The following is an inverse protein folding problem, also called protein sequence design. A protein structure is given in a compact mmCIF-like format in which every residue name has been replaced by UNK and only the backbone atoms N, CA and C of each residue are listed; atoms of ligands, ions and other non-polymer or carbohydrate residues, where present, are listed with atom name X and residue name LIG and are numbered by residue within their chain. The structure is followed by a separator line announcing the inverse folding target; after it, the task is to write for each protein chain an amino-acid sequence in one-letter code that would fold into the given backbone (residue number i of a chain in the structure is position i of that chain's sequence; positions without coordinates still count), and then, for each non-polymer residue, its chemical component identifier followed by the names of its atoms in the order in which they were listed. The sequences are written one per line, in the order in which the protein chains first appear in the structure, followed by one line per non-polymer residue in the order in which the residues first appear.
data_IF_551574497186
#
_entry.id   IF_551574497186
#
_cell.length_a   1.000
_cell.length_b   1.000
_cell.length_c   1.000
_cell.angle_alpha   90.00
_cell.angle_beta   90.00
_cell.angle_gamma   90.00
#
_symmetry.space_group_name_H-M   'P 1'
#
loop_
_entity.id
_entity.type
_entity.pdbx_description
1 polymer ?
#
# COMPACT_ATOMS: atom_id res chain seq x y z
N UNK A 1 5.28 -43.65 67.05
CA UNK A 1 4.60 -43.54 66.07
C UNK A 1 4.49 -41.99 65.28
N UNK A 2 5.95 -42.09 65.06
CA UNK A 2 6.75 -40.50 65.22
C UNK A 2 8.20 -41.22 64.41
N UNK A 3 8.36 -41.67 63.29
CA UNK A 3 9.56 -41.89 62.18
C UNK A 3 9.06 -42.69 61.22
N UNK A 4 8.50 -41.60 60.35
CA UNK A 4 8.00 -41.77 58.85
C UNK A 4 7.88 -40.97 57.75
N UNK A 5 8.83 -39.61 58.26
CA UNK A 5 8.75 -38.04 57.50
C UNK A 5 9.68 -37.84 57.00
N UNK A 6 11.05 -38.92 56.79
CA UNK A 6 12.33 -38.36 56.43
C UNK A 6 12.92 -39.19 55.06
N UNK A 7 11.85 -39.56 54.16
CA UNK A 7 12.78 -40.04 53.08
C UNK A 7 11.70 -39.83 51.42
N UNK A 8 11.31 -38.50 51.80
CA UNK A 8 11.01 -37.95 50.18
C UNK A 8 11.50 -36.21 50.34
N UNK A 9 12.79 -36.30 49.81
CA UNK A 9 12.95 -35.25 49.16
C UNK A 9 12.03 -34.83 47.79
N UNK A 10 10.81 -34.31 47.70
CA UNK A 10 10.33 -34.46 46.72
C UNK A 10 10.52 -32.64 46.54
N UNK A 11 11.37 -32.20 44.99
CA UNK A 11 11.74 -31.33 44.56
C UNK A 11 11.11 -30.39 44.48
N UNK A 12 10.42 -29.47 45.33
CA UNK A 12 9.59 -28.34 45.90
C UNK A 12 9.95 -27.08 44.30
N UNK A 13 8.71 -27.10 43.93
CA UNK A 13 9.29 -26.15 42.92
C UNK A 13 9.01 -24.68 43.62
N UNK A 14 10.46 -24.04 43.35
CA UNK A 14 10.39 -22.75 43.72
C UNK A 14 10.57 -22.25 42.53
N UNK A 15 9.22 -20.29 42.54
CA UNK A 15 9.59 -19.42 41.37
C UNK A 15 9.38 -18.43 41.75
N UNK A 16 10.15 -17.36 41.18
CA UNK A 16 10.26 -16.10 41.47
C UNK A 16 8.86 -15.35 41.23
N UNK A 17 8.78 -14.46 42.55
CA UNK A 17 7.10 -13.97 42.15
C UNK A 17 6.85 -12.83 40.87
N UNK A 18 8.08 -12.49 39.85
CA UNK A 18 7.81 -12.05 38.62
C UNK A 18 7.56 -13.03 37.36
N UNK A 19 7.41 -14.25 37.79
CA UNK A 19 7.47 -15.38 36.65
C UNK A 19 5.94 -15.40 36.13
N UNK A 20 5.99 -15.37 34.73
CA UNK A 20 4.79 -15.22 34.23
C UNK A 20 3.56 -16.45 34.52
N UNK A 21 2.70 -16.09 34.47
CA UNK A 21 1.49 -17.53 34.60
C UNK A 21 1.89 -18.35 34.06
N UNK A 22 2.22 -17.72 32.35
CA UNK A 22 1.95 -19.54 31.20
C UNK A 22 3.39 -19.97 31.56
N UNK A 23 4.26 -19.13 31.84
CA UNK A 23 5.88 -20.03 32.18
C UNK A 23 6.00 -20.64 33.52
N UNK A 24 5.10 -20.25 34.48
CA UNK A 24 4.57 -20.62 36.14
C UNK A 24 3.68 -22.48 35.47
N UNK A 25 3.05 -22.03 34.64
CA UNK A 25 2.41 -22.83 33.92
C UNK A 25 3.27 -24.10 33.19
N UNK A 26 3.65 -23.95 32.54
CA UNK A 26 4.88 -24.83 31.82
C UNK A 26 5.52 -25.63 32.88
N UNK A 27 6.62 -24.89 33.85
CA UNK A 27 7.02 -25.45 34.61
C UNK A 27 6.10 -26.62 35.34
N UNK A 28 5.03 -26.30 36.06
CA UNK A 28 4.09 -27.05 36.41
C UNK A 28 4.11 -28.42 35.57
N UNK A 29 3.35 -28.41 34.49
CA UNK A 29 3.16 -29.44 33.85
C UNK A 29 4.50 -30.46 33.11
N UNK A 30 5.73 -29.77 33.30
CA UNK A 30 6.88 -30.45 33.12
C UNK A 30 7.20 -31.11 34.03
N UNK A 31 6.40 -31.38 35.12
CA UNK A 31 7.14 -32.16 36.31
C UNK A 31 5.96 -33.45 36.11
N UNK A 32 6.74 -34.55 36.51
CA UNK A 32 5.85 -35.87 36.69
C UNK A 32 4.68 -36.04 37.19
N UNK A 33 3.65 -36.76 37.02
CA UNK A 33 2.35 -36.52 37.14
C UNK A 33 2.07 -36.63 38.77
N UNK A 34 3.07 -37.43 39.37
CA UNK A 34 2.30 -37.67 40.54
C UNK A 34 3.11 -36.48 41.51
N UNK A 35 3.97 -35.41 41.26
CA UNK A 35 4.58 -34.32 41.59
C UNK A 35 2.93 -32.88 41.57
N UNK A 36 1.87 -33.22 40.32
CA UNK A 36 0.96 -32.30 39.82
C UNK A 36 0.05 -31.69 40.92
N UNK A 37 0.06 -32.79 42.32
CA UNK A 37 -0.84 -32.45 43.77
C UNK A 37 0.57 -31.63 44.59
N UNK A 38 1.99 -31.62 44.55
CA UNK A 38 2.56 -30.89 45.30
C UNK A 38 2.61 -29.39 45.43
N UNK A 39 2.68 -28.68 46.09
CA UNK A 39 2.12 -27.29 46.10
C UNK A 39 3.73 -26.45 45.56
N UNK A 40 3.20 -25.42 44.78
CA UNK A 40 4.17 -24.53 44.00
C UNK A 40 4.09 -23.61 44.98
N UNK A 41 5.35 -22.76 44.96
CA UNK A 41 6.26 -22.14 46.39
C UNK A 41 6.36 -20.78 45.50
N UNK A 42 5.98 -19.69 45.52
CA UNK A 42 6.80 -18.43 44.77
C UNK A 42 7.44 -17.51 45.84
N UNK A 43 8.58 -16.96 45.62
CA UNK A 43 9.28 -16.30 46.34
C UNK A 43 8.78 -14.67 45.73
N UNK A 44 7.93 -13.70 47.03
CA UNK A 44 7.59 -12.62 46.08
C UNK A 44 8.12 -11.65 46.87
N UNK A 45 9.38 -12.22 47.90
CA UNK A 45 10.63 -10.61 48.26
C UNK A 45 11.47 -11.66 48.82
N UNK A 46 12.64 -10.93 49.78
CA UNK A 46 13.39 -11.05 50.54
C UNK A 46 12.67 -11.99 51.26
N UNK A 47 13.27 -13.32 51.58
CA UNK A 47 12.83 -14.28 52.60
C UNK A 47 11.54 -14.45 52.69
N UNK A 48 10.83 -13.90 51.74
CA UNK A 48 9.18 -13.70 51.62
C UNK A 48 8.67 -15.24 50.74
N UNK A 49 7.76 -15.94 51.22
CA UNK A 49 7.16 -17.02 50.52
C UNK A 49 5.91 -17.58 50.22
N UNK A 50 5.09 -17.26 49.18
CA UNK A 50 3.66 -17.97 49.32
C UNK A 50 3.95 -19.05 48.85
N UNK A 51 2.20 -19.82 48.39
CA UNK A 51 1.75 -21.05 48.13
C UNK A 51 0.95 -20.25 46.76
N UNK A 52 0.90 -21.16 45.75
CA UNK A 52 0.57 -21.04 44.62
C UNK A 52 -0.27 -22.42 44.17
N UNK A 53 -1.57 -22.29 44.11
CA UNK A 53 -2.72 -23.38 44.00
C UNK A 53 -2.54 -23.25 42.54
N UNK A 54 -2.51 -24.87 42.06
CA UNK A 54 -2.18 -25.12 40.67
C UNK A 54 -3.43 -25.05 39.91
N UNK A 55 -4.71 -25.36 40.72
CA UNK A 55 -5.71 -24.53 39.87
C UNK A 55 -6.36 -23.29 39.54
N UNK A 56 -6.08 -22.46 40.26
CA UNK A 56 -6.00 -21.13 40.45
C UNK A 56 -5.05 -20.38 39.19
N UNK A 57 -3.96 -21.00 39.58
CA UNK A 57 -2.98 -20.75 37.96
C UNK A 57 -3.11 -21.84 36.74
N UNK A 58 -4.25 -22.43 36.95
CA UNK A 58 -5.10 -23.17 35.92
C UNK A 58 -5.68 -22.36 35.16
N UNK A 59 -6.70 -21.64 36.02
CA UNK A 59 -7.79 -20.97 35.82
C UNK A 59 -7.26 -20.01 34.91
N UNK A 60 -6.22 -18.50 35.66
CA UNK A 60 -5.70 -17.48 35.03
C UNK A 60 -5.02 -18.05 33.96
N UNK A 61 -4.49 -19.25 33.48
CA UNK A 61 -4.08 -19.35 32.28
C UNK A 61 -4.64 -19.75 30.86
N UNK A 62 -6.37 -20.30 31.50
CA UNK A 62 -6.87 -20.36 30.53
C UNK A 62 -7.77 -18.91 30.34
N UNK A 63 -7.85 -18.13 30.91
CA UNK A 63 -8.35 -16.58 30.92
C UNK A 63 -7.21 -16.50 29.94
N UNK A 64 -6.18 -16.05 30.50
CA UNK A 64 -5.06 -15.30 29.55
C UNK A 64 -5.18 -16.37 28.14
N UNK A 65 -5.26 -17.30 27.92
CA UNK A 65 -5.29 -18.10 26.37
C UNK A 65 -6.59 -17.47 25.37
N UNK A 66 -8.07 -17.90 26.52
CA UNK A 66 -8.82 -16.70 25.93
C UNK A 66 -9.21 -16.08 25.44
N UNK A 67 -8.55 -15.07 27.08
CA UNK A 67 -8.61 -13.41 25.85
C UNK A 67 -7.19 -13.46 24.58
N UNK A 68 -6.45 -14.01 24.83
CA UNK A 68 -5.63 -13.87 23.73
C UNK A 68 -6.00 -14.44 22.39
N UNK A 69 -7.19 -15.67 22.29
CA UNK A 69 -7.47 -16.45 21.17
C UNK A 69 -8.37 -15.28 20.72
N UNK A 70 -9.33 -14.66 21.71
CA UNK A 70 -10.19 -13.38 21.02
C UNK A 70 -9.89 -12.47 20.61
N UNK A 71 -8.75 -11.78 21.11
CA UNK A 71 -8.28 -10.44 20.44
C UNK A 71 -7.56 -11.09 19.09
N UNK A 72 -7.06 -12.34 19.00
CA UNK A 72 -6.52 -12.40 17.38
C UNK A 72 -7.68 -13.21 16.80
N UNK A 73 -8.78 -13.93 17.50
CA UNK A 73 -9.87 -13.69 15.88
C UNK A 73 -10.68 -12.41 16.19
N UNK A 74 -10.35 -11.32 16.50
CA UNK A 74 -11.14 -9.98 16.26
C UNK A 74 -9.74 -9.09 14.78
N UNK A 75 -8.77 -9.16 15.08
CA UNK A 75 -7.90 -8.85 14.54
C UNK A 75 -7.80 -9.40 13.08
N UNK A 76 -8.02 -10.68 13.10
CA UNK A 76 -8.37 -11.51 12.28
C UNK A 76 -9.62 -11.04 11.18
N UNK A 77 -10.82 -11.19 11.76
CA UNK A 77 -11.73 -10.42 11.44
C UNK A 77 -11.93 -8.94 10.88
N UNK A 78 -10.91 -8.40 11.51
CA UNK A 78 -11.21 -6.71 10.93
C UNK A 78 -9.87 -6.80 9.69
N UNK A 79 -9.17 -7.47 9.78
CA UNK A 79 -8.29 -7.34 8.70
C UNK A 79 -8.89 -8.36 7.38
N UNK A 80 -9.95 -9.06 7.47
CA UNK A 80 -10.93 -9.97 6.52
C UNK A 80 -11.36 -8.89 6.14
N UNK A 81 -12.28 -8.25 7.07
CA UNK A 81 -13.16 -7.38 6.47
C UNK A 81 -12.36 -6.08 5.28
N UNK A 82 -11.21 -5.58 6.22
CA UNK A 82 -10.42 -5.14 4.89
C UNK A 82 -9.80 -5.17 3.54
N UNK A 83 -9.65 -6.95 3.65
CA UNK A 83 -9.44 -7.19 2.50
C UNK A 83 -10.42 -7.44 1.13
N UNK A 84 -11.67 -7.75 2.08
CA UNK A 84 -12.94 -8.02 1.14
C UNK A 84 -12.94 -6.61 0.55
N UNK A 85 -12.92 -5.17 1.70
CA UNK A 85 -13.39 -4.06 0.92
C UNK A 85 -11.99 -3.78 0.00
N UNK A 86 -10.95 -4.15 -0.34
CA UNK A 86 -9.82 -3.82 -1.21
C UNK A 86 -10.19 -4.55 -2.63
N UNK A 87 -10.59 -5.69 -2.13
CA UNK A 87 -11.15 -6.77 -2.98
C UNK A 87 -12.36 -6.02 -4.51
N UNK A 88 -13.04 -5.92 -3.46
CA UNK A 88 -14.16 -4.89 -4.16
C UNK A 88 -14.55 -3.40 -4.73
N UNK A 89 -13.22 -2.94 -4.25
CA UNK A 89 -12.60 -1.87 -4.98
C UNK A 89 -11.84 -1.83 -5.82
N UNK A 90 -10.84 -2.83 -6.14
CA UNK A 90 -10.13 -3.80 -7.04
C UNK A 90 -10.98 -3.75 -8.27
N UNK A 91 -11.81 -4.62 -8.15
CA UNK A 91 -12.77 -4.85 -9.23
C UNK A 91 -13.84 -3.72 -10.14
N UNK A 92 -14.05 -2.89 -8.94
CA UNK A 92 -15.08 -1.83 -9.06
C UNK A 92 -14.26 -1.05 -10.08
N UNK A 93 -13.11 -0.37 -9.61
CA UNK A 93 -11.96 0.25 -9.90
C UNK A 93 -11.37 -0.47 -11.51
N UNK A 94 -11.15 -1.60 -11.63
CA UNK A 94 -10.67 -2.14 -12.79
C UNK A 94 -11.85 -1.75 -13.82
N UNK A 95 -13.06 -2.19 -13.64
CA UNK A 95 -14.13 -2.03 -14.70
C UNK A 95 -13.91 -0.12 -15.40
N UNK A 96 -14.52 0.86 -14.09
CA UNK A 96 -14.32 1.89 -14.11
C UNK A 96 -12.81 2.08 -15.09
N UNK A 97 -11.92 1.89 -14.79
CA UNK A 97 -10.13 1.79 -15.17
C UNK A 97 -10.56 1.64 -16.68
N UNK A 98 -11.26 0.71 -17.32
CA UNK A 98 -11.27 0.65 -18.66
C UNK A 98 -11.74 1.50 -19.39
N UNK A 99 -13.48 1.36 -18.72
CA UNK A 99 -14.52 2.84 -19.00
C UNK A 99 -13.35 4.16 -19.37
N UNK A 100 -12.83 4.42 -18.66
CA UNK A 100 -12.03 5.99 -18.53
C UNK A 100 -10.57 5.88 -19.33
N UNK A 101 -10.07 4.46 -19.10
CA UNK A 101 -8.69 4.53 -19.88
C UNK A 101 -9.70 4.24 -21.42
N UNK A 102 -9.96 3.78 -22.21
CA UNK A 102 -10.53 3.56 -23.33
C UNK A 102 -10.51 4.85 -24.31
N UNK A 103 -11.85 6.16 -23.84
CA UNK A 103 -11.71 7.43 -24.59
C UNK A 103 -10.75 7.91 -24.24
N UNK A 104 -9.86 8.12 -23.11
CA UNK A 104 -8.26 8.58 -22.99
C UNK A 104 -7.51 8.13 -24.07
N UNK A 105 -7.51 6.61 -24.52
CA UNK A 105 -6.85 6.58 -25.53
C UNK A 105 -6.69 6.57 -26.46
N UNK A 106 -8.29 6.46 -27.04
CA UNK A 106 -8.83 7.34 -27.88
C UNK A 106 -8.49 8.93 -28.29
N UNK A 107 -8.44 9.17 -27.71
CA UNK A 107 -8.00 10.92 -27.98
C UNK A 107 -6.68 11.32 -27.95
N UNK A 108 -5.69 10.35 -27.21
CA UNK A 108 -4.43 10.43 -26.69
C UNK A 108 -3.71 10.06 -28.69
N UNK A 109 -4.38 8.74 -29.13
CA UNK A 109 -4.03 8.64 -30.62
C UNK A 109 -4.45 9.62 -31.61
N UNK A 110 -5.04 10.17 -31.61
CA UNK A 110 -5.97 10.89 -32.24
C UNK A 110 -5.06 12.53 -32.26
N UNK A 111 -4.95 13.03 -30.80
CA UNK A 111 -4.21 13.94 -30.95
C UNK A 111 -2.90 14.21 -31.62
N UNK A 112 -2.15 13.20 -32.07
CA UNK A 112 -1.06 13.03 -32.72
C UNK A 112 -1.05 13.25 -34.23
N UNK A 113 -2.54 12.78 -34.55
CA UNK A 113 -2.65 12.47 -36.10
C UNK A 113 -2.40 14.20 -36.35
N UNK A 114 -4.01 14.62 -35.42
CA UNK A 114 -4.20 16.22 -35.37
C UNK A 114 -3.03 17.31 -35.36
N UNK A 115 -1.89 16.86 -34.45
CA UNK A 115 -0.58 17.99 -34.76
C UNK A 115 -0.12 17.70 -35.28
N UNK A 116 0.07 16.31 -36.43
CA UNK A 116 0.91 16.28 -37.63
C UNK A 116 0.21 16.99 -38.73
N UNK A 117 -0.90 16.96 -38.96
CA UNK A 117 -1.97 17.85 -39.91
C UNK A 117 -1.67 18.92 -40.00
N UNK A 118 -2.13 19.55 -38.36
CA UNK A 118 -1.54 21.14 -37.85
C UNK A 118 -0.66 21.52 -38.39
N UNK A 119 0.45 20.57 -38.39
CA UNK A 119 2.18 20.75 -38.48
C UNK A 119 2.16 20.75 -40.13
N UNK A 120 1.67 20.10 -40.83
CA UNK A 120 1.77 20.20 -42.71
C UNK A 120 1.04 20.98 -43.00
N UNK A 121 -0.29 21.88 -42.85
CA UNK A 121 -0.96 22.73 -42.89
C UNK A 121 -0.38 23.70 -42.59
N UNK A 122 0.09 24.48 -41.49
CA UNK A 122 1.22 25.10 -41.49
C UNK A 122 2.43 25.29 -42.35
N UNK A 123 3.15 24.52 -42.47
CA UNK A 123 4.29 24.23 -43.72
C UNK A 123 3.61 24.66 -45.00
N UNK A 124 2.43 24.00 -45.22
CA UNK A 124 1.95 24.83 -46.21
C UNK A 124 1.66 25.69 -46.63
N UNK A 125 1.22 26.63 -45.60
CA UNK A 125 0.74 27.88 -46.03
C UNK A 125 2.18 29.09 -45.75
N UNK A 126 3.29 28.74 -44.96
CA UNK A 126 4.63 29.22 -44.78
C UNK A 126 5.51 29.04 -45.78
N UNK A 127 4.70 28.10 -47.35
CA UNK A 127 5.17 27.57 -48.25
C UNK A 127 4.72 29.22 -49.56
N UNK A 128 3.95 28.49 -49.40
CA UNK A 128 2.83 29.59 -50.34
C UNK A 128 3.14 30.98 -49.91
N UNK A 129 3.57 31.40 -48.84
CA UNK A 129 3.97 32.67 -48.11
C UNK A 129 5.34 33.03 -48.86
N UNK A 130 6.47 32.49 -49.06
CA UNK A 130 7.42 32.30 -49.21
C UNK A 130 7.45 33.09 -51.40
N UNK A 131 6.08 31.79 -51.71
CA UNK A 131 6.11 31.65 -53.37
C UNK A 131 5.54 32.94 -53.74
N UNK A 132 5.02 33.64 -53.02
CA UNK A 132 3.81 34.63 -53.84
C UNK A 132 4.29 36.09 -53.10
N UNK A 133 5.11 36.87 -54.54
CA UNK A 133 5.89 38.02 -54.58
C UNK A 133 4.98 38.98 -53.90
N UNK A 134 3.55 39.36 -54.42
CA UNK A 134 2.65 39.95 -53.65
C UNK A 134 1.53 39.00 -53.25
N UNK A 135 1.45 39.36 -51.77
CA UNK A 135 0.02 38.52 -50.45
C UNK A 135 -1.31 39.73 -51.26
N UNK A 136 -2.49 39.43 -51.99
CA UNK A 136 -3.70 39.95 -51.88
C UNK A 136 -4.11 40.76 -50.70
N UNK A 137 -4.16 42.21 -50.61
CA UNK A 137 -4.56 42.89 -49.27
C UNK A 137 -6.31 42.01 -48.55
N UNK A 138 -6.32 41.32 -49.64
CA UNK A 138 -7.88 40.65 -49.00
C UNK A 138 -7.65 39.43 -48.06
N UNK A 139 -6.26 38.58 -48.24
CA UNK A 139 -5.35 37.44 -47.24
C UNK A 139 -4.53 38.02 -45.95
N UNK A 140 -3.69 39.52 -46.21
CA UNK A 140 -3.37 39.76 -45.24
C UNK A 140 -4.48 40.47 -44.16
N UNK A 141 -5.39 40.78 -44.78
CA UNK A 141 -6.81 41.68 -43.64
C UNK A 141 -7.43 39.88 -43.10
N UNK A 142 -7.54 38.91 -43.83
CA UNK A 142 -8.09 37.91 -43.15
C UNK A 142 -6.90 37.44 -42.04
N UNK A 143 -5.51 37.74 -42.47
CA UNK A 143 -4.77 36.99 -41.54
C UNK A 143 -4.34 38.39 -40.32
N UNK A 144 -4.75 39.15 -39.92
CA UNK A 144 -5.07 40.32 -39.39
C UNK A 144 -5.96 39.63 -38.12
N UNK A 145 -7.55 39.55 -39.35
CA UNK A 145 -8.82 38.95 -38.09
C UNK A 145 -8.68 38.27 -37.79
N UNK A 146 -7.86 36.89 -38.11
CA UNK A 146 -7.90 35.68 -37.02
C UNK A 146 -6.64 35.70 -35.94
N UNK A 147 -5.71 36.77 -36.47
CA UNK A 147 -4.44 36.56 -35.71
C UNK A 147 -3.72 35.66 -36.10
N UNK A 148 -3.38 35.52 -36.91
CA UNK A 148 -2.76 34.10 -37.31
C UNK A 148 -1.57 33.54 -36.77
N UNK A 149 -0.83 34.28 -36.62
CA UNK A 149 0.71 34.39 -36.01
C UNK A 149 0.82 33.56 -35.04
N UNK A 150 -0.54 34.25 -33.67
CA UNK A 150 -1.12 34.02 -32.19
C UNK A 150 -1.72 32.52 -32.30
N UNK A 151 -2.55 32.25 -33.19
CA UNK A 151 -2.93 30.94 -33.73
C UNK A 151 -2.24 30.03 -33.72
N UNK A 152 -1.21 30.35 -34.94
CA UNK A 152 -0.03 29.00 -35.15
C UNK A 152 0.93 28.69 -34.06
N UNK A 153 0.87 29.47 -33.23
CA UNK A 153 1.61 29.34 -31.83
C UNK A 153 0.97 28.59 -30.78
N UNK A 154 -0.25 28.92 -30.74
CA UNK A 154 -1.09 28.65 -29.80
C UNK A 154 -1.44 27.29 -29.96
N UNK A 155 -2.20 27.11 -31.43
CA UNK A 155 -2.64 25.53 -31.67
C UNK A 155 -1.89 24.19 -30.61
N UNK A 156 -0.11 24.31 -31.27
CA UNK A 156 0.53 24.18 -30.47
C UNK A 156 0.59 23.47 -29.28
N UNK A 157 0.54 24.46 -28.76
CA UNK A 157 0.51 24.83 -26.72
C UNK A 157 -0.54 24.15 -26.67
N UNK A 158 -2.14 24.29 -26.77
CA UNK A 158 -3.01 23.80 -26.79
C UNK A 158 -3.14 22.19 -27.15
N UNK A 159 -2.38 21.66 -28.13
CA UNK A 159 -2.58 20.19 -28.39
C UNK A 159 -1.51 19.59 -27.41
N UNK A 160 -0.52 19.83 -27.04
CA UNK A 160 0.69 19.83 -26.11
C UNK A 160 0.02 19.58 -24.70
N UNK A 161 -0.74 20.77 -24.48
CA UNK A 161 -1.48 20.81 -23.22
C UNK A 161 -2.20 19.82 -23.22
N UNK A 162 -3.50 19.34 -23.91
CA UNK A 162 -4.30 18.43 -24.08
C UNK A 162 -3.51 16.72 -23.95
N UNK A 163 -2.45 16.39 -25.05
CA UNK A 163 -1.34 15.39 -24.34
C UNK A 163 -0.69 15.47 -23.16
N UNK A 164 -0.88 16.43 -22.55
CA UNK A 164 0.38 16.26 -21.26
C UNK A 164 -1.08 15.85 -20.03
N UNK A 165 -2.55 16.46 -20.79
CA UNK A 165 -3.25 16.06 -19.78
C UNK A 165 -3.86 14.80 -19.56
N UNK A 166 -3.65 13.87 -20.64
CA UNK A 166 -4.58 12.69 -21.04
C UNK A 166 -3.03 11.63 -20.91
N UNK A 167 -1.91 11.68 -20.73
CA UNK A 167 -1.11 10.82 -20.01
C UNK A 167 -1.37 11.02 -18.63
N UNK A 168 -1.46 12.31 -18.20
CA UNK A 168 -1.75 12.01 -16.32
C UNK A 168 -2.42 10.97 -16.33
N UNK A 169 -3.75 11.38 -16.89
CA UNK A 169 -5.10 10.82 -16.16
C UNK A 169 -4.68 9.31 -16.51
N UNK A 170 -3.90 8.68 -17.49
CA UNK A 170 -3.25 7.36 -18.20
C UNK A 170 -2.94 7.20 -17.23
N UNK A 171 -1.68 8.11 -16.19
CA UNK A 171 -0.64 7.57 -15.36
C UNK A 171 -1.64 7.25 -14.13
N UNK A 172 -2.58 7.70 -13.80
CA UNK A 172 -3.20 8.29 -12.36
C UNK A 172 -4.07 7.00 -12.52
N UNK A 173 -4.80 6.51 -13.39
CA UNK A 173 -5.76 5.20 -13.57
C UNK A 173 -4.90 4.22 -13.58
N UNK A 174 -3.77 3.80 -14.14
CA UNK A 174 -2.80 2.49 -14.25
C UNK A 174 -2.22 2.48 -12.64
N UNK A 175 -1.94 3.98 -11.81
CA UNK A 175 -1.48 3.61 -10.55
C UNK A 175 -2.53 3.39 -9.80
N UNK A 176 -3.76 3.76 -9.86
CA UNK A 176 -4.87 3.63 -9.13
C UNK A 176 -5.23 1.89 -9.20
N UNK A 177 -5.19 1.72 -10.52
CA UNK A 177 -5.71 0.03 -10.74
C UNK A 177 -4.47 -0.93 -10.28
N UNK A 178 -2.81 -0.20 -10.25
CA UNK A 178 -1.95 -1.46 -9.48
C UNK A 178 -2.18 -1.50 -8.13
N UNK A 179 -2.97 -0.17 -7.48
CA UNK A 179 -2.92 -0.18 -6.09
C UNK A 179 -4.24 -0.87 -4.85
N UNK A 180 -4.99 -1.26 -6.45
CA UNK A 180 -6.11 -2.42 -5.77
C UNK A 180 -5.80 -3.93 -6.13
N UNK A 181 -4.94 -4.15 -6.98
CA UNK A 181 -4.34 -5.80 -7.57
C UNK A 181 -3.28 -6.08 -6.58
N UNK A 182 -3.16 -5.52 -5.26
CA UNK A 182 -2.38 -5.96 -4.44
C UNK A 182 -2.60 -7.68 -3.85
N UNK A 183 -3.72 -8.47 -4.38
CA UNK A 183 -4.02 -9.12 -3.76
C UNK A 183 -3.68 -10.43 -5.05
N UNK A 184 -3.35 -10.15 -6.00
CA UNK A 184 -3.06 -11.51 -7.04
C UNK A 184 -1.57 -12.11 -6.08
N UNK A 185 -1.94 -13.81 -6.01
CA UNK A 185 -1.13 -14.60 -5.49
C UNK A 185 0.00 -14.71 -5.81
N UNK A 186 0.27 -14.38 -7.53
CA UNK A 186 0.93 -14.77 -8.49
C UNK A 186 2.29 -13.33 -8.29
N UNK A 187 3.20 -13.44 -7.61
CA UNK A 187 4.97 -12.71 -7.87
C UNK A 187 4.57 -12.35 -9.48
N UNK A 188 4.14 -11.15 -9.98
CA UNK A 188 4.85 -10.31 -10.96
C UNK A 188 6.04 -9.73 -10.48
N UNK A 189 6.58 -9.03 -11.47
CA UNK A 189 7.78 -8.72 -12.06
C UNK A 189 7.51 -6.90 -11.70
N UNK A 190 7.53 -6.43 -10.23
CA UNK A 190 7.56 -5.40 -9.74
C UNK A 190 8.27 -3.98 -10.18
N UNK A 191 8.32 -2.88 -10.60
CA UNK A 191 9.14 -1.99 -10.52
C UNK A 191 8.45 -1.07 -9.66
N UNK A 192 9.72 -1.25 -8.27
CA UNK A 192 9.48 -0.79 -7.27
C UNK A 192 9.73 0.97 -7.24
N UNK A 193 10.44 1.75 -8.68
CA UNK A 193 10.22 2.95 -8.63
C UNK A 193 8.76 3.62 -8.88
N UNK A 194 8.17 3.22 -9.98
CA UNK A 194 6.55 3.02 -10.61
C UNK A 194 5.97 2.85 -9.59
N UNK A 195 5.69 1.94 -8.05
CA UNK A 195 5.07 2.15 -7.47
C UNK A 195 4.65 2.88 -6.53
N UNK A 196 6.48 3.58 -6.23
CA UNK A 196 6.65 4.57 -5.06
C UNK A 196 6.37 6.31 -6.18
N UNK A 197 6.51 6.12 -7.37
CA UNK A 197 5.79 7.39 -8.19
C UNK A 197 4.02 7.48 -8.12
N UNK A 198 3.63 6.17 -8.10
CA UNK A 198 2.02 6.60 -8.83
C UNK A 198 1.41 6.59 -7.04
N UNK A 199 1.69 6.12 -5.86
CA UNK A 199 1.84 6.79 -4.14
C UNK A 199 2.01 8.61 -4.42
N UNK A 200 3.23 8.82 -4.22
CA UNK A 200 3.58 10.31 -4.68
C UNK A 200 2.46 10.77 -5.26
N UNK A 201 1.90 10.62 -7.00
CA UNK A 201 0.98 10.92 -7.70
C UNK A 201 0.16 11.40 -7.09
N UNK A 202 -0.67 9.86 -6.22
CA UNK A 202 -1.68 10.05 -5.69
C UNK A 202 -1.93 11.16 -4.81
N UNK A 203 -0.60 11.52 -3.46
CA UNK A 203 -0.93 12.11 -2.52
C UNK A 203 -0.19 13.62 -2.74
N UNK A 204 0.24 14.04 -4.16
CA UNK A 204 0.69 15.25 -4.62
C UNK A 204 -0.88 16.37 -4.48
N UNK A 205 -2.21 15.54 -4.46
CA UNK A 205 -3.30 16.92 -3.96
C UNK A 205 -3.54 16.52 -2.46
N UNK A 206 -2.68 16.08 -1.39
CA UNK A 206 -2.87 16.27 -0.53
C UNK A 206 -1.27 17.18 0.21
N UNK A 207 -0.42 16.96 -0.42
CA UNK A 207 1.15 17.81 -0.27
C UNK A 207 0.71 19.15 -1.21
N UNK A 208 -0.08 20.21 -0.46
CA UNK A 208 -0.34 21.41 -0.66
C UNK A 208 0.78 22.52 0.17
N UNK A 209 1.87 23.51 -0.22
CA UNK A 209 2.32 24.00 0.07
C UNK A 209 3.80 24.01 -0.33
N UNK A 210 5.15 24.20 0.50
CA UNK A 210 6.34 24.50 0.24
C UNK A 210 7.44 22.66 0.41
N UNK A 211 6.30 21.93 0.35
CA UNK A 211 7.25 20.46 0.55
C UNK A 211 7.60 19.92 -0.51
N UNK A 212 8.93 19.74 -1.01
CA UNK A 212 9.51 19.38 -2.03
C UNK A 212 9.92 17.92 -1.46
N UNK A 213 9.20 17.36 -3.30
CA UNK A 213 9.62 15.45 -2.84
C UNK A 213 10.60 15.26 -3.42
N UNK A 214 12.09 15.01 -3.10
CA UNK A 214 13.45 14.52 -3.90
C UNK A 214 13.48 12.86 -3.67
N UNK A 215 13.18 12.61 -4.73
CA UNK A 215 13.31 11.21 -5.43
C UNK A 215 14.87 10.87 -5.75
N UNK A 216 15.38 9.94 -4.58
CA UNK A 216 16.82 9.54 -5.28
C UNK A 216 16.52 8.12 -4.97
N UNK A 217 16.41 7.54 -5.93
CA UNK A 217 16.57 6.20 -6.60
C UNK A 217 17.49 5.87 -6.96
N UNK A 218 17.73 4.60 -6.22
CA UNK A 218 18.90 3.42 -7.29
C UNK A 218 18.20 3.25 -8.68
N UNK A 219 19.77 2.02 -9.20
CA UNK A 219 19.11 1.50 -10.25
C UNK A 219 18.91 -0.08 -9.69
N UNK A 220 17.73 -0.17 -9.48
CA UNK A 220 16.61 -1.36 -8.85
C UNK A 220 16.62 -2.51 -10.01
N UNK A 221 16.80 -3.73 -10.09
CA UNK A 221 16.14 -4.41 -10.91
C UNK A 221 14.95 -4.73 -10.78
N UNK A 222 13.45 -5.58 -11.52
CA UNK A 222 12.58 -5.92 -11.28
C UNK A 222 12.64 -7.03 -10.17
N UNK A 223 11.98 -6.43 -8.90
CA UNK A 223 11.99 -7.71 -8.14
C UNK A 223 10.34 -8.45 -8.41
N UNK A 224 10.68 -9.80 -8.01
CA UNK A 224 9.29 -10.60 -7.93
C UNK A 224 8.70 -10.13 -6.27
N UNK A 225 8.06 -9.92 -5.97
CA UNK A 225 7.48 -9.58 -4.65
C UNK A 225 5.72 -9.85 -5.33
N UNK A 226 5.31 -10.55 -3.87
CA UNK A 226 3.62 -10.60 -3.60
C UNK A 226 3.83 -9.12 -2.88
N UNK A 227 2.59 -8.47 -3.27
CA UNK A 227 2.14 -7.62 -2.87
C UNK A 227 1.40 -7.22 -1.60
N UNK A 228 1.50 -7.04 0.03
CA UNK A 228 0.57 -6.86 0.57
C UNK A 228 0.61 -8.20 2.00
N UNK A 229 1.92 -7.84 2.55
CA UNK A 229 2.39 -8.72 3.43
C UNK A 229 2.51 -7.76 4.68
#
# INVERSE_FOLDING_TARGET
MGVLYSYARTAILLLPGTTSILTALQHTLRRSPELLAEPIVVQTAANTYQLLDIHDLNIAAWQIQGIKTQVRYERSQVQMIQNDKMARLGRLVDGVAHEILDPVGFIWGNLTYVSNYSQDLLKLIAQYEKELPQISPEINQLKEEIEFDFLAEDLSKVLTSIRTGADRLKKLFSGLQNFFHIDEIHPKPAELHACIDSIVLLMKSRLKGEIQIIKNYGNLPPIYCLWGS
#
